data_IF_875430918751
#
_entry.id   IF_875430918751
#
_cell.length_a   1.000
_cell.length_b   1.000
_cell.length_c   1.000
_cell.angle_alpha   90.00
_cell.angle_beta   90.00
_cell.angle_gamma   90.00
#
_symmetry.space_group_name_H-M   'P 1'
#
loop_
_entity.id
_entity.type
_entity.pdbx_description
1 polymer ?
#
# COMPACT_ATOMS: atom_id res chain seq x y z
N UNK A 1 -5.58 -2.29 -14.58
CA UNK A 1 -4.64 -3.04 -15.98
C UNK A 1 -5.44 -4.39 -16.45
N UNK A 2 -5.60 -3.88 -18.27
CA UNK A 2 -6.73 -5.32 -18.81
C UNK A 2 -5.96 -6.61 -18.59
N UNK A 3 -7.02 -7.78 -18.30
CA UNK A 3 -6.34 -9.47 -18.27
C UNK A 3 -5.43 -9.87 -19.32
N UNK A 4 -5.27 -8.98 -20.90
CA UNK A 4 -4.72 -9.52 -21.53
C UNK A 4 -2.74 -8.62 -21.14
N UNK A 5 -2.99 -7.55 -20.85
CA UNK A 5 -1.91 -6.91 -20.30
C UNK A 5 -1.22 -7.61 -18.57
N UNK A 6 -1.72 -8.00 -18.01
CA UNK A 6 -1.63 -8.72 -16.41
C UNK A 6 -0.72 -9.67 -17.26
N UNK A 7 -1.27 -10.67 -18.22
CA UNK A 7 -1.19 -12.03 -18.23
C UNK A 7 0.57 -12.38 -18.98
N UNK A 8 0.85 -10.94 -20.02
CA UNK A 8 1.92 -10.70 -20.57
C UNK A 8 3.05 -9.97 -19.42
N UNK A 9 3.10 -9.46 -18.60
CA UNK A 9 3.43 -9.33 -17.57
C UNK A 9 4.23 -9.98 -16.37
N UNK A 10 2.69 -11.01 -16.24
CA UNK A 10 3.54 -12.56 -15.82
C UNK A 10 4.63 -13.03 -16.05
N UNK A 11 4.14 -13.57 -17.86
CA UNK A 11 5.19 -14.25 -18.46
C UNK A 11 6.49 -13.43 -18.55
N UNK A 12 6.99 -12.16 -17.99
CA UNK A 12 7.86 -11.59 -18.35
C UNK A 12 8.77 -11.42 -17.15
N UNK A 13 7.99 -12.11 -15.91
CA UNK A 13 8.81 -12.29 -14.73
C UNK A 13 8.87 -11.00 -13.88
N UNK A 14 8.28 -9.76 -14.27
CA UNK A 14 8.03 -8.59 -13.80
C UNK A 14 7.30 -8.24 -12.70
N UNK A 15 6.03 -8.95 -12.65
CA UNK A 15 4.93 -8.95 -12.24
C UNK A 15 4.93 -10.32 -11.47
N UNK A 16 4.80 -10.70 -10.66
CA UNK A 16 4.79 -11.84 -9.61
C UNK A 16 3.20 -11.98 -8.53
N UNK A 17 2.93 -13.12 -8.78
CA UNK A 17 2.09 -13.67 -7.82
C UNK A 17 2.28 -14.26 -6.52
N UNK A 18 1.82 -13.62 -5.57
CA UNK A 18 2.46 -14.58 -4.27
C UNK A 18 1.02 -14.61 -3.77
N UNK A 19 1.18 -16.15 -3.30
CA UNK A 19 -0.25 -17.09 -2.61
C UNK A 19 0.09 -17.05 -1.28
N UNK A 20 -1.03 -16.43 -0.16
CA UNK A 20 -0.71 -16.84 1.13
C UNK A 20 -1.56 -18.46 1.24
N UNK A 21 -0.82 -19.28 2.38
CA UNK A 21 -1.33 -20.74 2.52
C UNK A 21 -1.29 -20.87 3.32
N UNK A 22 -2.56 -21.46 4.11
CA UNK A 22 -2.20 -21.80 5.66
C UNK A 22 -2.04 -23.14 5.59
N UNK A 23 -1.14 -23.36 6.21
CA UNK A 23 -0.19 -25.06 6.12
C UNK A 23 -1.44 -25.86 7.09
N UNK A 24 -1.80 -25.71 8.09
CA UNK A 24 -2.83 -26.60 8.69
C UNK A 24 -4.15 -26.85 8.37
N UNK A 25 -5.03 -26.06 7.38
CA UNK A 25 -6.39 -25.76 7.24
C UNK A 25 -5.96 -26.08 5.68
N UNK A 26 -4.51 -26.32 5.14
CA UNK A 26 -4.06 -26.70 3.30
C UNK A 26 -4.98 -25.93 2.25
N UNK A 27 -5.11 -24.65 2.96
CA UNK A 27 -5.87 -23.61 1.68
C UNK A 27 -4.96 -22.25 1.44
N UNK A 28 -5.68 -21.71 0.65
CA UNK A 28 -5.47 -20.31 0.26
C UNK A 28 -5.67 -18.93 0.99
N UNK A 29 -5.24 -18.21 1.47
CA UNK A 29 -6.40 -17.27 2.80
C UNK A 29 -5.93 -16.27 1.94
N UNK A 30 -5.17 -16.10 1.29
CA UNK A 30 -4.76 -14.60 0.73
C UNK A 30 -4.32 -14.48 -0.56
N UNK A 31 -3.87 -13.37 -1.46
CA UNK A 31 -2.91 -13.15 -2.39
C UNK A 31 -2.46 -11.75 -2.64
N UNK A 32 -1.30 -11.65 -3.44
CA UNK A 32 -0.81 -10.36 -3.52
C UNK A 32 -0.29 -10.45 -5.07
N UNK A 33 -0.04 -9.38 -5.71
CA UNK A 33 0.53 -8.80 -6.78
C UNK A 33 1.02 -7.90 -6.84
N UNK A 34 2.75 -7.96 -7.24
CA UNK A 34 3.88 -7.41 -7.11
C UNK A 34 4.40 -7.11 -8.45
N UNK A 35 4.46 -5.93 -8.79
CA UNK A 35 5.43 -5.12 -9.81
C UNK A 35 6.66 -4.96 -9.21
N UNK A 36 7.51 -5.83 -9.88
CA UNK A 36 9.43 -5.91 -9.25
C UNK A 36 10.05 -4.49 -10.45
N UNK A 37 9.78 -3.29 -10.77
CA UNK A 37 10.65 -2.64 -11.70
C UNK A 37 12.02 -2.65 -11.60
N UNK A 38 13.00 -2.84 -13.06
CA UNK A 38 14.30 -3.03 -12.95
C UNK A 38 14.66 -1.95 -12.58
N UNK A 39 16.14 -2.39 -12.37
CA UNK A 39 17.12 -1.19 -11.88
C UNK A 39 16.65 -0.24 -10.83
N UNK A 40 14.95 -0.23 -9.83
CA UNK A 40 14.97 0.60 -9.18
C UNK A 40 14.60 -0.48 -7.64
N UNK A 41 15.44 0.47 -6.79
CA UNK A 41 15.22 -0.70 -5.51
C UNK A 41 14.29 0.01 -4.91
N UNK A 42 13.05 -0.14 -5.14
CA UNK A 42 11.66 -0.02 -4.40
C UNK A 42 10.95 -1.47 -4.83
N UNK A 43 10.27 -1.95 -4.52
CA UNK A 43 8.90 -2.96 -5.17
C UNK A 43 7.76 -1.80 -5.34
N UNK A 44 6.48 -2.97 -6.15
CA UNK A 44 5.73 -2.39 -6.24
C UNK A 44 4.19 -2.83 -6.03
N UNK A 45 3.14 -3.03 -4.78
CA UNK A 45 2.46 -3.61 -4.27
C UNK A 45 1.07 -3.44 -5.14
N UNK A 46 0.89 -3.69 -5.98
CA UNK A 46 -0.13 -3.44 -6.83
C UNK A 46 -1.72 -3.85 -6.64
N UNK A 47 -1.78 -4.41 -5.89
CA UNK A 47 -2.72 -5.77 -5.13
C UNK A 47 -2.38 -6.54 -4.39
N UNK A 48 -3.52 -6.27 -3.21
CA UNK A 48 -3.30 -7.78 -1.93
C UNK A 48 -4.79 -8.04 -1.62
N UNK A 49 -5.08 -8.68 -1.21
CA UNK A 49 -6.50 -9.22 -0.92
C UNK A 49 -6.06 -10.69 0.32
N UNK A 50 -7.15 -10.55 1.42
CA UNK A 50 -7.51 -11.92 2.18
C UNK A 50 -8.61 -11.85 1.92
N UNK A 51 -9.01 -13.33 1.38
CA UNK A 51 -10.30 -13.90 1.63
C UNK A 51 -11.35 -13.99 2.77
N UNK A 52 -12.30 -13.23 2.79
CA UNK A 52 -13.17 -12.28 3.40
C UNK A 52 -13.41 -13.63 4.85
N UNK A 53 -13.37 -14.73 4.52
CA UNK A 53 -13.52 -15.54 6.30
C UNK A 53 -11.70 -15.57 7.01
N UNK A 54 -10.92 -15.11 6.45
CA UNK A 54 -9.62 -15.19 6.86
C UNK A 54 -9.56 -13.64 7.20
N UNK A 55 -10.75 -12.69 6.93
CA UNK A 55 -10.08 -11.42 7.74
C UNK A 55 -9.92 -11.00 8.88
N UNK A 56 -9.00 -10.12 9.30
CA UNK A 56 -9.07 -10.18 11.04
C UNK A 56 -8.53 -11.07 11.85
N UNK A 57 -7.74 -11.90 11.35
CA UNK A 57 -7.21 -12.89 11.84
C UNK A 57 -5.56 -12.92 11.74
N UNK A 58 -4.59 -11.64 11.34
CA UNK A 58 -3.90 -11.50 11.23
C UNK A 58 -2.95 -11.91 10.18
N UNK A 59 -3.36 -12.38 8.97
CA UNK A 59 -3.35 -13.18 7.45
C UNK A 59 -2.33 -11.52 6.61
N UNK A 60 -3.11 -10.65 7.38
CA UNK A 60 -2.82 -9.32 6.26
C UNK A 60 -1.56 -9.25 6.90
N UNK A 61 -1.37 -9.07 7.70
CA UNK A 61 0.11 -8.43 8.90
C UNK A 61 1.07 -9.22 8.14
N UNK A 62 0.75 -10.55 8.43
CA UNK A 62 1.86 -11.69 7.91
C UNK A 62 2.11 -11.62 6.40
N UNK A 63 1.05 -11.45 5.88
CA UNK A 63 1.21 -10.84 4.15
C UNK A 63 2.26 -9.94 3.46
N UNK A 64 1.80 -9.01 4.01
CA UNK A 64 2.54 -7.36 3.72
C UNK A 64 4.10 -7.60 4.48
N UNK A 65 3.74 -8.08 5.68
CA UNK A 65 5.44 -7.69 6.38
C UNK A 65 6.02 -8.93 6.09
N UNK A 66 5.64 -10.21 4.82
CA UNK A 66 6.31 -11.33 4.06
C UNK A 66 7.07 -10.56 2.41
N UNK A 67 6.09 -9.82 2.33
CA UNK A 67 6.06 -9.13 1.23
C UNK A 67 7.20 -7.91 0.73
N UNK A 68 6.98 -7.23 1.95
CA UNK A 68 8.59 -6.08 2.38
C UNK A 68 9.75 -6.64 2.76
N UNK A 69 9.97 -7.72 2.60
CA UNK A 69 11.38 -9.14 2.81
C UNK A 69 11.11 -9.63 1.29
N UNK A 70 10.45 -9.73 0.99
CA UNK A 70 10.97 -10.67 -0.59
C UNK A 70 12.59 -10.23 -1.60
N UNK A 71 12.62 -8.90 -1.35
CA UNK A 71 13.80 -8.57 -1.81
C UNK A 71 14.54 -7.51 -0.75
N UNK A 72 15.78 -8.05 -0.33
CA UNK A 72 16.55 -7.99 0.81
C UNK A 72 16.95 -6.51 0.12
N UNK A 73 17.64 -6.01 -0.99
CA UNK A 73 18.30 -5.12 -1.52
C UNK A 73 16.95 -4.08 -1.82
N UNK A 74 16.06 -4.22 -2.11
CA UNK A 74 14.79 -2.94 -1.63
C UNK A 74 14.90 -1.81 -0.77
N UNK A 75 14.86 -0.74 -0.78
CA UNK A 75 15.05 0.42 0.09
C UNK A 75 13.50 0.61 0.29
N UNK A 76 12.44 -0.02 -0.02
CA UNK A 76 10.50 -0.02 0.27
C UNK A 76 9.68 -1.10 -0.59
N UNK A 77 8.90 -0.75 -0.31
CA UNK A 77 7.80 -0.92 -0.89
C UNK A 77 6.84 0.22 -1.17
N UNK A 78 6.36 0.45 -2.03
CA UNK A 78 5.19 1.31 -2.68
C UNK A 78 3.84 0.94 -3.50
N UNK A 79 3.00 1.93 -2.61
CA UNK A 79 1.70 1.22 -3.06
C UNK A 79 0.91 2.29 -3.16
N UNK A 80 -0.28 2.45 -3.43
CA UNK A 80 -1.36 2.91 -3.49
C UNK A 80 -2.64 2.98 -2.54
N UNK A 81 -3.47 3.96 -1.91
CA UNK A 81 -3.94 3.70 -0.80
C UNK A 81 -5.02 4.54 -0.98
N UNK A 82 -6.73 4.10 -1.14
CA UNK A 82 -7.68 4.87 -1.70
C UNK A 82 -7.79 6.16 -0.17
N UNK A 83 -7.93 7.48 -0.52
CA UNK A 83 -8.03 8.47 0.44
C UNK A 83 -9.56 7.70 1.20
N UNK A 84 -10.02 8.95 2.37
CA UNK A 84 -11.16 8.58 3.32
C UNK A 84 -12.07 10.02 2.28
N UNK A 85 -12.94 9.80 1.54
CA UNK A 85 -13.64 10.27 0.66
C UNK A 85 -14.77 10.73 1.69
N UNK A 86 -15.05 12.05 1.69
CA UNK A 86 -16.15 12.72 2.57
C UNK A 86 -17.21 12.53 2.75
N UNK A 87 -17.40 12.21 0.85
CA UNK A 87 -18.72 12.26 0.26
C UNK A 87 -19.53 10.91 -0.08
N UNK A 88 -18.68 9.52 0.48
CA UNK A 88 -19.22 8.52 0.63
C UNK A 88 -19.34 8.06 1.69
N UNK A 89 -20.27 8.40 2.83
CA UNK A 89 -20.77 8.02 4.32
C UNK A 89 -20.34 6.11 4.14
N UNK A 90 -20.66 5.26 2.95
CA UNK A 90 -20.59 4.11 3.43
C UNK A 90 -19.50 3.21 2.84
N UNK A 91 -18.81 3.92 2.54
CA UNK A 91 -17.03 3.46 2.37
C UNK A 91 -16.10 4.01 3.09
N UNK A 92 -16.23 4.96 4.07
CA UNK A 92 -15.58 5.94 5.01
C UNK A 92 -15.00 5.08 5.99
N UNK A 93 -15.63 4.15 6.61
CA UNK A 93 -14.80 3.38 7.83
C UNK A 93 -14.80 1.85 7.27
N UNK A 94 -14.09 1.55 6.26
CA UNK A 94 -13.40 0.95 5.13
C UNK A 94 -12.09 1.37 4.97
N UNK A 95 -11.96 2.77 4.23
CA UNK A 95 -11.16 3.75 3.91
C UNK A 95 -10.26 3.56 5.30
N UNK A 96 -10.90 4.54 6.38
CA UNK A 96 -10.11 4.87 7.62
C UNK A 96 -9.65 3.26 7.98
N UNK A 97 -10.18 2.11 7.67
CA UNK A 97 -9.59 0.49 8.16
C UNK A 97 -8.08 0.60 7.84
N UNK A 98 -8.46 0.75 6.25
CA UNK A 98 -7.17 0.75 5.41
C UNK A 98 -6.26 1.44 5.61
N UNK A 99 -6.59 2.59 5.77
CA UNK A 99 -5.35 3.58 6.23
C UNK A 99 -4.70 3.29 7.43
N UNK A 100 -5.35 3.17 8.85
CA UNK A 100 -4.66 2.07 9.67
C UNK A 100 -4.06 1.25 10.21
N UNK A 101 -4.77 0.48 8.97
CA UNK A 101 -3.63 -0.93 8.82
C UNK A 101 -2.26 -0.86 8.17
N UNK A 102 -2.32 -0.22 6.99
CA UNK A 102 -1.10 0.47 6.63
C UNK A 102 -0.25 1.47 7.34
N UNK A 103 -0.44 2.13 8.42
CA UNK A 103 0.30 3.11 9.51
C UNK A 103 0.56 1.89 10.29
N UNK A 104 -0.16 1.26 11.15
CA UNK A 104 -0.03 0.55 11.94
C UNK A 104 1.78 -0.86 11.35
N UNK A 105 1.85 -0.84 10.15
CA UNK A 105 2.49 -1.57 9.77
C UNK A 105 3.94 -0.88 9.49
N UNK A 106 3.93 0.10 9.67
CA UNK A 106 4.88 1.33 9.41
C UNK A 106 4.89 1.75 8.02
N UNK A 107 3.80 2.24 7.39
CA UNK A 107 3.92 2.61 5.96
C UNK A 107 3.59 4.30 6.38
N UNK A 108 3.85 5.15 5.57
CA UNK A 108 3.37 6.40 5.27
C UNK A 108 3.29 7.07 4.49
N UNK A 109 2.36 7.71 4.04
CA UNK A 109 2.13 8.61 3.10
C UNK A 109 3.61 9.65 2.46
N UNK A 110 3.59 9.29 1.09
CA UNK A 110 4.53 10.58 0.54
C UNK A 110 3.84 11.71 -0.08
N UNK A 111 2.97 11.34 -0.62
CA UNK A 111 1.99 12.39 -1.34
C UNK A 111 0.54 11.91 -1.40
N UNK A 112 -0.27 12.79 -0.80
CA UNK A 112 -2.04 13.05 -1.30
C UNK A 112 -2.56 13.18 -2.39
N UNK A 113 -1.46 13.77 -3.17
CA UNK A 113 -2.02 14.37 -4.57
C UNK A 113 -2.02 13.13 -5.58
N UNK A 114 -2.13 12.49 -5.22
CA UNK A 114 -1.59 11.27 -6.26
C UNK A 114 -2.87 10.77 -7.35
N UNK A 115 -2.81 10.52 -8.85
CA UNK A 115 -4.08 10.43 -9.71
C UNK A 115 -3.70 8.82 -9.86
N UNK A 116 -4.27 7.90 -9.51
CA UNK A 116 -4.48 6.46 -10.15
C UNK A 116 -4.87 6.29 -11.61
N UNK A 117 -4.03 5.86 -12.57
CA UNK A 117 -4.25 6.42 -14.10
C UNK A 117 -5.77 5.13 -14.69
N UNK A 118 -7.19 6.20 -14.98
CA UNK A 118 -8.08 5.18 -15.17
C UNK A 118 -8.30 5.53 -16.55
N UNK A 119 -9.98 5.59 -17.26
CA UNK A 119 -9.73 5.76 -18.31
C UNK A 119 -10.79 7.00 -18.51
N UNK A 120 -10.90 7.24 -17.21
CA UNK A 120 -11.69 8.85 -16.80
C UNK A 120 -10.71 10.16 -16.59
N UNK A 121 -9.27 10.10 -16.85
CA UNK A 121 -7.92 10.98 -16.83
C UNK A 121 -7.50 10.76 -15.26
N UNK A 122 -7.92 10.01 -14.83
CA UNK A 122 -7.10 9.79 -12.87
C UNK A 122 -8.18 9.52 -11.85
N UNK A 123 -7.99 8.93 -10.81
CA UNK A 123 -8.84 8.50 -9.84
C UNK A 123 -8.01 9.24 -8.53
N UNK A 124 -8.21 10.01 -7.42
CA UNK A 124 -7.59 10.47 -6.49
C UNK A 124 -7.00 9.23 -5.66
N UNK A 125 -5.76 9.08 -4.85
CA UNK A 125 -5.59 7.94 -4.32
C UNK A 125 -4.27 8.36 -3.62
N UNK A 126 -3.93 8.36 -2.60
CA UNK A 126 -2.42 8.40 -1.14
C UNK A 126 -1.43 7.75 -2.24
N UNK A 127 -0.14 8.19 -2.99
CA UNK A 127 0.77 7.27 -2.46
C UNK A 127 1.57 7.18 -1.17
N UNK A 128 1.58 5.72 -0.80
CA UNK A 128 2.47 5.00 0.17
C UNK A 128 3.42 4.58 0.10
N UNK A 129 4.44 4.33 0.99
CA UNK A 129 5.85 3.93 1.08
C UNK A 129 5.73 3.00 2.53
N UNK A 130 6.34 2.13 2.32
CA UNK A 130 7.14 1.17 4.01
C UNK A 130 8.53 1.07 3.49
N UNK A 131 8.96 1.52 4.46
CA UNK A 131 10.37 0.93 4.29
C UNK A 131 10.68 -0.17 4.76
N UNK A 132 12.26 -0.79 3.47
CA UNK A 132 12.65 -2.03 4.63
C UNK A 132 13.29 -1.46 5.96
N UNK A 133 13.91 -2.66 6.50
CA UNK A 133 14.11 -2.72 7.82
C UNK A 133 15.66 -2.21 7.57
N UNK A 134 16.20 -0.91 8.85
CA UNK A 134 17.55 -0.56 8.45
C UNK A 134 17.07 0.55 7.65
N UNK A 135 16.29 0.60 6.80
CA UNK A 135 16.22 2.06 5.50
C UNK A 135 15.94 3.38 6.60
N UNK A 136 16.49 4.07 6.80
CA UNK A 136 16.26 5.58 7.43
C UNK A 136 15.36 6.36 6.55
N UNK A 137 15.67 6.32 4.69
CA UNK A 137 15.20 7.38 3.85
C UNK A 137 15.04 6.81 2.85
N UNK A 138 13.42 6.94 2.52
CA UNK A 138 13.73 6.76 0.47
C UNK A 138 13.80 7.91 -0.08
N UNK A 139 14.46 8.28 -0.93
CA UNK A 139 14.82 9.66 -1.40
C UNK A 139 13.19 9.11 -2.12
N UNK A 140 12.84 10.83 -2.91
CA UNK A 140 11.46 10.84 -3.65
C UNK A 140 12.32 11.12 -4.85
N UNK A 141 13.03 10.83 -5.60
CA UNK A 141 13.46 10.30 -6.62
C UNK A 141 13.49 8.89 -7.28
N UNK A 142 13.32 7.92 -5.87
CA UNK A 142 13.51 6.73 -6.15
C UNK A 142 11.90 6.58 -6.64
N UNK A 143 11.30 7.15 -5.66
CA UNK A 143 9.82 6.84 -5.52
C UNK A 143 9.12 7.33 -6.84
N UNK A 144 9.93 8.58 -7.52
CA UNK A 144 9.13 8.51 -8.87
C UNK A 144 9.73 8.26 -10.04
N UNK A 145 10.84 7.67 -9.86
CA UNK A 145 10.95 6.21 -11.22
C UNK A 145 10.45 5.47 -10.90
N UNK A 146 9.70 4.76 -9.83
CA UNK A 146 9.09 3.88 -9.76
C UNK A 146 7.44 3.78 -10.28
N UNK A 147 7.08 5.06 -9.84
CA UNK A 147 5.86 5.48 -10.28
C UNK A 147 5.73 5.61 -12.12
N UNK A 148 7.10 6.73 -12.36
CA UNK A 148 6.90 6.23 -13.88
C UNK A 148 6.68 4.85 -14.63
N UNK A 149 7.97 4.03 -13.80
CA UNK A 149 7.67 2.70 -14.29
C UNK A 149 6.60 1.48 -13.90
N UNK A 150 6.06 2.43 -13.09
CA UNK A 150 4.39 1.64 -12.93
C UNK A 150 3.49 2.30 -14.49
N UNK A 151 3.68 3.36 -14.00
CA UNK A 151 2.80 3.92 -15.39
C UNK A 151 3.10 3.67 -16.99
N UNK A 152 4.57 3.36 -17.46
CA UNK A 152 4.87 3.33 -18.48
C UNK A 152 4.43 1.50 -18.59
N UNK A 153 4.39 0.46 -17.57
CA UNK A 153 4.40 -0.77 -17.34
C UNK A 153 3.03 -1.55 -17.48
N UNK A 154 1.90 -0.87 -16.12
CA UNK A 154 0.75 -0.97 -16.16
C UNK A 154 -0.23 -0.56 -16.63
N UNK A 155 0.22 0.81 -16.78
CA UNK A 155 -0.53 1.81 -17.49
C UNK A 155 -0.51 2.37 -18.92
N UNK A 156 0.19 1.43 -19.43
CA UNK A 156 0.50 1.66 -20.85
C UNK A 156 -0.46 2.10 -21.55
N UNK A 157 -1.49 1.70 -21.36
CA UNK A 157 -2.43 1.37 -21.91
C UNK A 157 -3.67 3.11 -21.91
N UNK A 158 -3.07 3.51 -21.09
CA UNK A 158 -4.17 4.91 -20.74
C UNK A 158 -3.43 6.50 -21.18
N UNK A 159 -4.38 6.77 -22.03
CA UNK A 159 -3.97 7.76 -22.79
C UNK A 159 -3.68 8.85 -22.17
N UNK A 160 -4.02 9.31 -21.12
CA UNK A 160 -3.52 10.86 -20.32
C UNK A 160 -2.61 10.72 -18.94
N UNK A 161 -1.67 9.51 -19.60
CA UNK A 161 -0.47 9.10 -18.16
C UNK A 161 0.32 9.85 -18.73
N UNK A 162 0.69 10.62 -19.49
CA UNK A 162 1.66 11.59 -19.59
C UNK A 162 1.45 12.69 -18.86
N UNK A 163 0.17 13.00 -19.16
CA UNK A 163 -0.21 14.23 -18.14
C UNK A 163 -0.33 14.07 -16.40
N UNK A 164 -1.18 12.73 -16.29
CA UNK A 164 -0.85 12.25 -15.09
C UNK A 164 0.48 12.52 -14.37
N UNK A 165 1.41 11.92 -15.12
CA UNK A 165 2.82 12.07 -14.43
C UNK A 165 3.67 13.62 -13.99
N UNK A 166 2.99 13.93 -15.33
CA UNK A 166 3.76 15.67 -14.83
C UNK A 166 3.17 16.50 -13.46
N UNK A 167 1.62 16.30 -13.63
CA UNK A 167 1.09 16.55 -12.16
C UNK A 167 1.60 15.69 -10.86
N UNK A 168 1.59 14.76 -10.88
CA UNK A 168 2.05 13.61 -9.32
C UNK A 168 3.34 14.14 -9.19
N UNK A 169 4.54 13.66 -10.16
CA UNK A 169 5.62 14.12 -10.12
C UNK A 169 6.22 14.75 -8.95
N UNK A 170 6.32 16.42 -9.02
CA UNK A 170 6.42 17.31 -8.35
C UNK A 170 6.17 16.98 -6.97
N UNK A 171 4.90 16.13 -6.45
CA UNK A 171 4.38 16.14 -4.98
C UNK A 171 4.96 15.35 -4.16
N UNK A 172 5.47 14.29 -4.91
CA UNK A 172 6.36 13.17 -4.46
C UNK A 172 7.33 13.55 -3.25
N UNK A 173 7.65 13.37 -1.98
CA UNK A 173 8.07 13.83 -1.12
C UNK A 173 9.51 12.68 -0.52
N UNK A 174 10.17 13.10 0.19
CA UNK A 174 11.10 11.45 0.72
C UNK A 174 10.65 11.23 1.82
N UNK A 175 10.43 9.53 1.78
CA UNK A 175 10.09 8.33 3.10
C UNK A 175 10.93 8.65 4.30
N UNK A 176 10.48 8.68 5.66
CA UNK A 176 11.61 8.84 6.35
C UNK A 176 10.68 8.13 7.20
N UNK A 177 12.35 6.97 7.80
CA UNK A 177 11.95 6.17 9.15
C UNK A 177 10.73 7.26 9.85
N UNK A 178 9.73 6.11 10.59
CA UNK A 178 9.36 6.87 11.75
C UNK A 178 9.85 6.98 12.82
N UNK A 179 10.02 8.40 13.33
CA UNK A 179 11.02 8.66 14.72
C UNK A 179 10.57 7.86 16.09
N UNK A 180 11.65 7.03 16.65
CA UNK A 180 11.63 6.44 17.79
C UNK A 180 10.35 6.67 18.66
N UNK A 181 10.40 8.05 18.62
CA UNK A 181 9.49 8.99 20.31
C UNK A 181 8.37 8.79 19.35
N UNK A 182 8.16 8.29 18.87
CA UNK A 182 6.04 8.36 17.95
C UNK A 182 5.56 6.97 18.44
N UNK A 183 6.28 6.12 19.48
CA UNK A 183 5.63 5.01 19.49
C UNK A 183 5.11 4.64 21.15
N UNK A 184 5.14 5.61 21.51
CA UNK A 184 4.62 5.83 22.97
C UNK A 184 3.37 6.02 23.27
N UNK A 185 2.53 5.27 23.50
CA UNK A 185 1.05 6.01 24.26
C UNK A 185 -0.13 6.27 23.54
N UNK A 186 -1.00 5.09 23.28
CA UNK A 186 -2.33 4.71 24.06
C UNK A 186 -2.74 4.10 25.35
N UNK A 187 -2.68 4.47 26.27
CA UNK A 187 -3.26 3.60 27.37
C UNK A 187 -4.96 3.23 26.95
N UNK A 188 -4.91 1.45 27.26
CA UNK A 188 -6.77 1.24 27.45
C UNK A 188 -7.04 2.43 28.26
N UNK A 189 -8.18 2.56 27.45
CA UNK A 189 -9.72 3.16 28.06
C UNK A 189 -10.30 2.08 29.39
N UNK A 190 -9.77 3.09 30.49
CA UNK A 190 -10.53 1.87 31.80
C UNK A 190 -11.77 3.06 31.62
N UNK A 191 -12.80 1.60 32.22
CA UNK A 191 -13.89 2.03 33.17
C UNK A 191 -14.26 3.68 33.91
N UNK A 192 -14.82 3.93 33.00
CA UNK A 192 -16.42 4.83 34.03
C UNK A 192 -17.09 4.10 35.18
N UNK A 193 -16.55 4.39 36.44
CA UNK A 193 -16.88 3.96 37.64
C UNK A 193 -18.63 4.61 37.75
N UNK A 194 -19.57 3.36 37.78
CA UNK A 194 -20.76 3.93 38.26
C UNK A 194 -20.73 3.88 39.80
N UNK A 195 -21.09 5.21 40.18
CA UNK A 195 -21.10 5.45 41.80
C UNK A 195 -22.53 6.49 41.92
N UNK A 196 -23.34 5.70 42.48
CA UNK A 196 -24.85 5.95 42.61
C UNK A 196 -24.70 7.26 43.74
N UNK A 197 -25.12 8.32 43.16
CA UNK A 197 -25.68 9.58 44.57
C UNK A 197 -27.13 8.96 45.32
N UNK A 198 -26.90 8.50 46.21
CA UNK A 198 -27.89 8.46 47.19
C UNK A 198 -27.50 9.15 48.98
N UNK A 199 -28.20 10.46 48.52
CA UNK A 199 -28.62 11.01 50.37
C UNK A 199 -29.56 12.10 49.63
#
# INVERSE_FOLDING_TARGET
MPPVQMTRLLRRGRYRLFLAWHPLLEEMVGYACVFDPPAIPVLWLDYMAIEPRFRSAGYGTLLFNRLAQIRPDALGMVFEVEPVDALEAGQRAEQERRIAFYRRLGAQCVTDQYQFPNADGGRPMGLWVRLSPGVKILPAEVSRKAVMAAFDTLHADVPQRDRLLREILPHIADAHAPSPCAMTLSPPVGQQESGRQRQ
#
